data_IF_809665616776
#
_entry.id   IF_809665616776
#
_cell.length_a   1.000
_cell.length_b   1.000
_cell.length_c   1.000
_cell.angle_alpha   90.00
_cell.angle_beta   90.00
_cell.angle_gamma   90.00
#
_symmetry.space_group_name_H-M   'P 1'
#
loop_
_entity.id
_entity.type
_entity.pdbx_description
1 polymer ?
#
# COMPACT_ATOMS: atom_id res chain seq x y z
N UNK A 1 23.01 24.81 81.14
CA UNK A 1 22.64 23.10 80.29
C UNK A 1 22.08 23.67 78.68
N UNK A 2 22.97 23.33 77.77
CA UNK A 2 23.20 23.91 76.71
C UNK A 2 22.64 22.32 76.23
N UNK A 3 21.35 22.33 75.44
CA UNK A 3 20.78 21.00 74.50
C UNK A 3 21.68 21.11 73.43
N UNK A 4 22.65 20.27 72.46
CA UNK A 4 22.67 20.41 71.50
C UNK A 4 21.78 18.99 71.12
N UNK A 5 21.29 19.89 69.82
CA UNK A 5 20.62 18.96 68.79
C UNK A 5 21.14 18.61 67.33
N UNK A 6 21.29 17.37 67.30
CA UNK A 6 21.96 17.00 65.59
C UNK A 6 21.15 16.79 65.11
N UNK A 7 21.06 16.89 64.07
CA UNK A 7 20.57 17.49 62.85
C UNK A 7 20.87 16.09 61.78
N UNK A 8 20.65 15.20 62.01
CA UNK A 8 20.24 14.05 60.78
C UNK A 8 20.36 14.21 59.28
N UNK A 9 21.55 14.43 58.82
CA UNK A 9 21.12 14.50 57.27
C UNK A 9 20.67 13.06 56.72
N UNK A 10 19.38 13.19 56.18
CA UNK A 10 18.95 12.16 55.37
C UNK A 10 19.30 12.05 53.76
N UNK A 11 20.49 11.27 53.51
CA UNK A 11 20.37 11.40 52.39
C UNK A 11 19.52 10.69 51.47
N UNK A 12 18.72 11.34 50.59
CA UNK A 12 17.92 10.77 50.08
C UNK A 12 18.37 9.75 49.04
N UNK A 13 18.36 8.89 48.61
CA UNK A 13 18.71 7.71 47.75
C UNK A 13 18.64 8.14 46.49
N UNK A 14 19.14 8.51 45.51
CA UNK A 14 18.97 8.94 44.15
C UNK A 14 18.21 7.87 43.57
N UNK A 15 17.13 8.54 42.90
CA UNK A 15 16.18 7.44 41.91
C UNK A 15 16.89 7.38 40.77
N UNK A 16 17.05 6.10 39.88
CA UNK A 16 18.03 6.61 38.95
C UNK A 16 16.74 6.94 38.03
N UNK A 17 17.27 7.73 36.96
CA UNK A 17 16.50 8.33 35.91
C UNK A 17 16.43 7.51 35.00
N UNK A 18 15.72 6.90 34.84
CA UNK A 18 14.88 5.78 33.67
C UNK A 18 15.34 6.91 32.75
N UNK A 19 16.30 6.93 31.97
CA UNK A 19 16.50 7.42 30.42
C UNK A 19 15.51 7.06 29.43
N UNK A 20 14.38 7.80 29.65
CA UNK A 20 13.50 7.73 28.21
C UNK A 20 14.02 7.14 27.15
N UNK A 21 14.34 6.27 26.80
CA UNK A 21 14.95 5.52 25.65
C UNK A 21 14.20 6.00 24.63
N UNK A 22 13.73 6.77 24.04
CA UNK A 22 12.91 6.66 22.72
C UNK A 22 13.31 5.72 22.11
N UNK A 23 11.82 4.61 21.65
CA UNK A 23 11.86 3.12 21.46
C UNK A 23 12.76 3.50 19.66
N UNK A 24 14.12 3.42 19.89
CA UNK A 24 14.38 3.11 18.47
C UNK A 24 14.11 2.03 17.75
N UNK A 25 13.69 1.85 16.49
CA UNK A 25 13.56 0.29 15.66
C UNK A 25 14.59 -0.56 16.51
N UNK A 26 14.28 -1.64 16.69
CA UNK A 26 15.06 -3.10 16.47
C UNK A 26 15.72 -2.83 15.22
N UNK A 27 17.03 -3.55 15.55
CA UNK A 27 17.87 -3.60 14.22
C UNK A 27 17.78 -4.47 13.73
N UNK A 28 16.76 -5.51 13.69
CA UNK A 28 15.96 -6.90 12.82
C UNK A 28 14.81 -6.17 11.87
N UNK A 29 13.86 -4.79 12.81
CA UNK A 29 12.76 -4.56 12.11
C UNK A 29 13.60 -3.74 10.84
N UNK A 30 14.46 -2.77 11.47
CA UNK A 30 15.31 -1.87 10.19
C UNK A 30 15.76 -2.04 9.04
N UNK A 31 16.50 -3.52 9.28
CA UNK A 31 17.29 -4.42 8.61
C UNK A 31 16.31 -4.72 7.17
N UNK A 32 14.97 -5.48 8.24
CA UNK A 32 14.17 -5.93 7.09
C UNK A 32 13.33 -4.55 6.19
N UNK A 33 12.96 -3.51 7.07
CA UNK A 33 12.73 -2.58 6.05
C UNK A 33 12.91 -1.94 5.30
N UNK A 34 14.88 -1.52 5.08
CA UNK A 34 15.78 -1.25 3.77
C UNK A 34 15.61 -2.08 3.20
N UNK A 35 15.70 -3.51 3.54
CA UNK A 35 15.30 -4.36 2.43
C UNK A 35 14.55 -4.54 1.66
N UNK A 36 12.93 -4.62 2.33
CA UNK A 36 12.09 -4.37 1.38
C UNK A 36 12.07 -3.52 0.70
N UNK A 37 11.81 -2.24 0.85
CA UNK A 37 12.38 -0.96 0.55
C UNK A 37 13.50 -0.81 -0.81
N UNK A 38 14.00 -1.32 -0.87
CA UNK A 38 15.14 -1.19 -1.59
C UNK A 38 14.69 -2.64 -3.11
N UNK A 39 14.12 -3.56 -2.26
CA UNK A 39 14.14 -4.56 -3.59
C UNK A 39 12.37 -3.83 -4.35
N UNK A 40 11.43 -3.34 -3.58
CA UNK A 40 10.17 -2.19 -4.06
C UNK A 40 11.09 -1.67 -5.16
N UNK A 41 12.27 -0.64 -4.46
CA UNK A 41 12.46 0.49 -5.60
C UNK A 41 13.26 -0.27 -7.00
N UNK A 42 13.94 -1.45 -6.84
CA UNK A 42 14.36 -2.22 -8.10
C UNK A 42 13.50 -2.44 -8.68
N UNK A 43 12.18 -3.05 -8.41
CA UNK A 43 10.78 -3.77 -9.28
C UNK A 43 10.53 -2.83 -10.01
N UNK A 44 10.03 -1.84 -8.69
CA UNK A 44 9.03 -0.13 -9.54
C UNK A 44 9.66 0.04 -10.52
N UNK A 45 10.91 0.47 -10.48
CA UNK A 45 11.58 1.49 -11.86
C UNK A 45 11.63 0.37 -12.73
N UNK A 46 12.10 -0.88 -12.82
CA UNK A 46 12.31 -1.82 -13.72
C UNK A 46 10.66 -2.33 -14.71
N UNK A 47 9.95 -2.26 -13.65
CA UNK A 47 8.35 -2.25 -13.74
C UNK A 47 7.69 -1.38 -14.62
N UNK A 48 8.21 0.11 -14.05
CA UNK A 48 7.95 1.23 -14.79
C UNK A 48 8.36 1.84 -16.03
N UNK A 49 9.78 1.21 -16.00
CA UNK A 49 10.54 1.64 -16.98
C UNK A 49 9.56 0.65 -18.55
N UNK A 50 9.69 -0.87 -18.38
CA UNK A 50 8.93 -1.79 -19.44
C UNK A 50 7.77 -1.28 -19.61
N UNK A 51 6.79 -1.11 -18.72
CA UNK A 51 5.08 -0.50 -18.97
C UNK A 51 5.55 1.06 -19.76
N UNK A 52 6.56 1.95 -19.65
CA UNK A 52 6.59 3.02 -20.65
C UNK A 52 6.44 2.64 -21.81
N UNK A 53 7.48 1.92 -22.07
CA UNK A 53 7.80 1.34 -23.53
C UNK A 53 7.18 0.42 -23.98
N UNK A 54 5.96 -0.45 -23.74
CA UNK A 54 4.60 -0.86 -24.00
C UNK A 54 3.76 -0.26 -24.02
N UNK A 55 3.53 0.67 -23.51
CA UNK A 55 2.65 1.36 -23.63
C UNK A 55 2.43 2.59 -24.77
N UNK A 56 3.60 3.18 -25.27
CA UNK A 56 3.94 3.67 -26.60
C UNK A 56 3.55 3.00 -28.09
N UNK A 57 3.36 1.55 -27.59
CA UNK A 57 2.85 0.61 -28.79
C UNK A 57 1.23 0.62 -28.96
N UNK A 58 0.35 0.52 -27.75
CA UNK A 58 -0.69 0.29 -27.97
C UNK A 58 -1.74 0.97 -27.11
N UNK A 59 -2.16 2.75 -26.79
CA UNK A 59 -2.79 3.10 -26.44
C UNK A 59 -4.24 3.25 -26.34
N UNK A 60 -5.03 2.75 -27.28
CA UNK A 60 -6.34 2.35 -27.65
C UNK A 60 -7.29 1.89 -26.34
N UNK A 61 -6.91 1.15 -25.73
CA UNK A 61 -7.61 -0.48 -24.83
C UNK A 61 -8.34 1.08 -23.90
N UNK A 62 -9.77 0.14 -22.92
CA UNK A 62 -10.19 0.34 -21.84
C UNK A 62 -9.38 0.32 -20.68
N UNK A 63 -9.03 -1.32 -20.96
CA UNK A 63 -7.69 -1.45 -19.97
C UNK A 63 -6.51 -0.47 -20.15
N UNK A 64 -6.17 -0.16 -20.41
CA UNK A 64 -5.25 0.81 -21.12
C UNK A 64 -4.76 2.04 -19.98
N UNK A 65 -6.45 2.45 -19.33
CA UNK A 65 -6.58 3.70 -19.03
C UNK A 65 -6.02 3.71 -17.17
N UNK A 66 -7.20 2.35 -16.85
CA UNK A 66 -7.06 1.44 -15.69
C UNK A 66 -5.32 1.59 -15.17
N UNK A 67 -4.71 0.89 -16.59
CA UNK A 67 -3.48 0.18 -16.05
C UNK A 67 -2.58 2.05 -16.07
N UNK A 68 -2.98 2.89 -16.98
CA UNK A 68 -2.11 4.70 -16.61
C UNK A 68 -2.43 5.11 -15.26
N UNK A 69 -3.72 4.49 -14.82
CA UNK A 69 -3.68 5.38 -13.29
C UNK A 69 -3.03 4.02 -12.09
N UNK A 70 -3.17 3.37 -13.05
CA UNK A 70 -1.83 2.27 -12.14
C UNK A 70 -0.58 2.29 -11.89
N UNK A 71 -0.18 3.10 -12.95
CA UNK A 71 1.54 3.73 -13.31
C UNK A 71 1.53 4.74 -12.57
N UNK A 72 0.54 5.37 -12.64
CA UNK A 72 0.79 7.07 -12.05
C UNK A 72 0.88 6.30 -10.81
N UNK A 73 -0.11 5.96 -10.13
CA UNK A 73 -0.35 5.53 -8.10
C UNK A 73 1.63 5.04 -7.91
N UNK A 74 2.06 4.18 -8.87
CA UNK A 74 3.07 3.20 -8.52
C UNK A 74 3.99 4.50 -8.90
N UNK A 75 3.88 5.34 -9.81
CA UNK A 75 5.23 6.40 -9.83
C UNK A 75 5.37 7.26 -8.78
N UNK A 76 4.31 7.55 -8.29
CA UNK A 76 4.36 8.37 -7.35
C UNK A 76 4.47 8.12 -5.80
N UNK A 77 3.84 7.06 -5.69
CA UNK A 77 4.86 6.09 -4.47
C UNK A 77 6.39 5.49 -4.55
N UNK A 78 6.66 5.51 -5.70
CA UNK A 78 8.33 5.19 -5.68
C UNK A 78 9.14 6.12 -5.43
N UNK A 79 8.65 7.79 -5.69
CA UNK A 79 9.29 8.60 -5.29
C UNK A 79 9.43 9.23 -4.13
N UNK A 80 8.61 8.44 -3.21
CA UNK A 80 8.67 8.41 -1.64
C UNK A 80 9.89 7.17 -0.89
N UNK A 81 9.76 6.54 -1.58
CA UNK A 81 10.41 5.11 -1.65
C UNK A 81 12.34 5.15 -0.67
N UNK A 82 12.80 6.18 -1.58
CA UNK A 82 14.05 6.73 -1.39
C UNK A 82 14.29 7.74 0.53
N UNK A 83 13.40 8.65 0.55
CA UNK A 83 13.41 8.72 1.88
C UNK A 83 13.35 7.94 2.92
N UNK A 84 11.79 7.10 3.06
CA UNK A 84 11.88 5.76 3.85
C UNK A 84 12.98 5.00 3.82
N UNK A 85 13.73 4.70 2.68
CA UNK A 85 15.37 4.06 3.05
C UNK A 85 16.04 4.91 3.73
N UNK A 86 15.97 6.07 3.65
CA UNK A 86 16.82 7.09 3.93
C UNK A 86 16.61 7.94 5.92
N UNK A 87 15.92 7.67 6.14
CA UNK A 87 15.14 7.41 7.33
C UNK A 87 15.32 6.04 8.26
N UNK A 88 14.94 4.49 7.62
CA UNK A 88 15.69 3.89 8.33
C UNK A 88 17.22 3.40 8.44
N UNK A 89 18.31 4.01 7.43
CA UNK A 89 19.18 3.76 7.34
C UNK A 89 19.82 4.90 8.47
N UNK A 90 19.15 6.02 8.80
CA UNK A 90 20.26 6.99 9.64
C UNK A 90 19.25 6.96 11.12
N UNK A 91 17.49 6.31 10.74
CA UNK A 91 16.95 6.90 12.44
C UNK A 91 17.04 8.11 12.87
N UNK A 92 17.44 9.30 12.11
CA UNK A 92 16.82 10.50 12.21
C UNK A 92 16.28 10.98 10.39
N UNK A 93 15.30 11.98 10.63
CA UNK A 93 14.64 12.75 9.95
C UNK A 93 14.92 14.01 9.48
N UNK A 94 15.88 14.84 9.09
CA UNK A 94 16.42 15.90 8.87
C UNK A 94 16.04 16.52 7.77
N UNK A 95 14.67 16.25 7.27
CA UNK A 95 13.72 16.90 5.96
C UNK A 95 12.86 17.82 6.79
N UNK A 96 11.96 18.93 6.49
CA UNK A 96 10.98 19.19 6.95
C UNK A 96 9.65 18.39 6.95
N UNK A 97 9.27 19.01 8.60
CA UNK A 97 7.92 18.15 8.81
C UNK A 97 6.79 17.81 7.69
N UNK A 98 6.63 19.17 6.98
CA UNK A 98 5.81 18.85 5.97
C UNK A 98 6.21 17.36 5.14
N UNK A 99 7.31 17.35 4.70
CA UNK A 99 7.96 16.13 4.07
C UNK A 99 7.81 15.10 4.27
N UNK A 100 7.59 14.74 5.82
CA UNK A 100 7.21 13.47 6.57
C UNK A 100 5.79 13.32 6.08
N UNK A 101 5.15 14.18 6.55
CA UNK A 101 3.12 13.90 5.80
C UNK A 101 3.43 13.40 4.77
N UNK A 102 3.70 14.23 3.76
CA UNK A 102 3.97 13.99 2.51
C UNK A 102 4.28 12.19 2.07
N UNK A 103 5.33 11.99 2.65
CA UNK A 103 5.94 10.76 2.14
C UNK A 103 5.24 9.67 3.21
N UNK A 104 4.77 10.08 3.92
CA UNK A 104 3.69 8.64 4.93
C UNK A 104 2.49 8.60 4.02
N UNK A 105 1.45 10.14 3.70
CA UNK A 105 0.46 9.78 3.06
C UNK A 105 0.64 9.09 1.39
N UNK A 106 1.90 9.17 1.32
CA UNK A 106 1.63 8.35 -0.22
C UNK A 106 1.85 7.18 -0.21
N UNK A 107 2.70 6.62 0.52
CA UNK A 107 2.38 4.81 1.13
C UNK A 107 0.62 4.64 1.51
N UNK A 108 -0.08 5.30 2.12
CA UNK A 108 -1.30 4.89 2.18
C UNK A 108 -2.34 5.08 1.15
N UNK A 109 -2.06 6.80 0.24
CA UNK A 109 -2.58 6.57 -0.88
C UNK A 109 -2.37 5.65 -2.11
N UNK A 110 -1.07 5.15 -2.12
CA UNK A 110 -0.93 3.81 -3.27
C UNK A 110 -2.01 2.70 -2.45
N UNK A 111 -1.43 2.47 -1.38
CA UNK A 111 -2.50 1.11 -0.87
C UNK A 111 -4.28 1.01 -1.53
N UNK A 112 -4.91 2.19 -1.11
CA UNK A 112 -6.21 2.53 -1.34
C UNK A 112 -6.37 2.40 -2.70
N UNK A 113 -5.21 3.28 -3.50
CA UNK A 113 -5.34 3.47 -5.27
C UNK A 113 -5.20 1.79 -5.86
N UNK A 114 -4.38 1.58 -5.30
CA UNK A 114 -4.01 0.03 -6.13
C UNK A 114 -5.64 -0.59 -5.59
N UNK A 115 -5.51 -0.90 -4.51
CA UNK A 115 -6.57 -1.77 -4.18
C UNK A 115 -8.11 -1.53 -5.25
N UNK A 116 -8.33 -0.33 -4.99
CA UNK A 116 -9.53 0.48 -6.10
C UNK A 116 -9.68 -0.08 -7.06
N UNK A 117 -8.25 -0.01 -7.97
CA UNK A 117 -8.06 -0.07 -9.13
C UNK A 117 -8.13 -1.37 -9.42
N UNK A 118 -7.25 -2.59 -8.76
CA UNK A 118 -7.66 -3.86 -8.77
C UNK A 118 -9.42 -4.15 -8.77
N UNK A 119 -9.83 -3.77 -7.82
CA UNK A 119 -11.24 -4.01 -7.37
C UNK A 119 -12.05 -3.35 -8.79
N UNK A 120 -12.07 -2.13 -9.22
CA UNK A 120 -12.47 -1.91 -10.68
C UNK A 120 -12.17 -3.25 -11.82
N UNK A 121 -10.80 -2.80 -12.09
CA UNK A 121 -10.36 -4.47 -13.49
C UNK A 121 -11.45 -5.53 -13.13
N UNK A 122 -11.24 -6.18 -12.26
CA UNK A 122 -11.64 -7.44 -11.75
C UNK A 122 -13.22 -7.43 -11.56
N UNK A 123 -14.15 -6.99 -11.43
CA UNK A 123 -15.26 -6.37 -11.62
C UNK A 123 -15.90 -5.84 -12.95
N UNK A 124 -14.72 -5.31 -13.44
CA UNK A 124 -15.00 -5.15 -14.93
C UNK A 124 -15.18 -6.31 -16.04
N UNK A 125 -13.75 -7.04 -15.67
CA UNK A 125 -13.46 -8.32 -16.02
C UNK A 125 -14.94 -9.09 -16.17
N UNK A 126 -15.40 -9.76 -14.91
CA UNK A 126 -16.97 -10.53 -14.43
C UNK A 126 -17.50 -9.68 -14.96
N UNK A 127 -18.44 -9.05 -15.31
CA UNK A 127 -19.31 -8.26 -15.85
C UNK A 127 -18.68 -8.52 -17.17
N UNK A 128 -18.16 -8.65 -17.97
CA UNK A 128 -17.46 -8.88 -19.46
C UNK A 128 -17.70 -9.76 -19.71
N UNK A 129 -17.18 -11.36 -18.69
CA UNK A 129 -17.70 -12.26 -18.69
C UNK A 129 -18.51 -12.36 -19.04
N UNK A 130 -19.79 -12.45 -18.09
CA UNK A 130 -21.00 -12.70 -17.77
C UNK A 130 -22.14 -12.25 -18.64
N UNK A 131 -21.99 -10.98 -18.74
CA UNK A 131 -23.16 -10.14 -19.75
C UNK A 131 -22.66 -10.18 -20.84
N UNK A 132 -22.09 -10.66 -21.48
CA UNK A 132 -21.47 -10.24 -23.16
C UNK A 132 -21.76 -8.71 -23.48
N UNK A 133 -21.44 -7.74 -22.66
CA UNK A 133 -22.31 -6.43 -22.64
C UNK A 133 -21.20 -5.50 -23.70
N UNK A 134 -22.23 -5.70 -25.20
CA UNK A 134 -21.39 -5.11 -26.07
C UNK A 134 -21.82 -3.50 -26.03
N UNK A 135 -20.92 -2.72 -24.96
CA UNK A 135 -20.75 -0.81 -25.58
C UNK A 135 -20.06 -0.85 -25.73
N UNK A 136 -20.68 0.38 -26.92
CA UNK A 136 -19.68 1.09 -27.86
C UNK A 136 -18.33 1.75 -27.21
N UNK A 137 -17.37 1.36 -28.18
CA UNK A 137 -16.13 1.90 -27.99
C UNK A 137 -16.25 2.68 -26.68
N UNK A 138 -16.63 3.78 -27.52
CA UNK A 138 -17.07 5.50 -27.11
C UNK A 138 -17.29 5.85 -25.78
N UNK A 139 -18.55 4.45 -25.30
CA UNK A 139 -18.87 4.76 -23.86
C UNK A 139 -18.33 4.12 -22.85
N UNK A 140 -17.35 3.30 -23.52
CA UNK A 140 -16.82 2.28 -22.24
C UNK A 140 -15.36 3.08 -22.24
N UNK A 141 -14.75 4.23 -22.87
CA UNK A 141 -13.76 5.24 -22.54
C UNK A 141 -14.61 6.29 -21.71
N UNK A 142 -15.47 6.40 -21.80
CA UNK A 142 -16.22 7.86 -21.15
C UNK A 142 -16.17 7.24 -19.40
N UNK A 143 -16.26 5.81 -19.49
CA UNK A 143 -16.99 5.72 -18.09
C UNK A 143 -15.43 4.77 -17.53
N UNK A 144 -14.52 4.66 -18.21
CA UNK A 144 -13.27 4.13 -17.74
C UNK A 144 -12.17 5.67 -17.45
N UNK A 145 -12.82 6.96 -18.04
CA UNK A 145 -12.35 7.98 -17.54
C UNK A 145 -13.13 8.63 -16.54
N UNK A 146 -14.22 8.46 -16.00
CA UNK A 146 -14.80 8.89 -15.35
C UNK A 146 -14.95 7.99 -13.97
N UNK A 147 -14.99 6.96 -14.09
CA UNK A 147 -14.10 6.51 -13.15
C UNK A 147 -12.69 6.27 -12.55
N UNK A 148 -11.81 6.62 -13.57
CA UNK A 148 -10.24 7.29 -12.97
C UNK A 148 -10.64 8.86 -12.16
N UNK A 149 -11.18 9.68 -12.72
CA UNK A 149 -11.64 10.74 -12.60
C UNK A 149 -11.65 10.74 -10.98
N UNK A 150 -13.19 9.75 -10.78
CA UNK A 150 -14.25 9.73 -9.56
C UNK A 150 -12.85 9.15 -8.29
N UNK A 151 -11.99 7.99 -8.99
CA UNK A 151 -11.37 7.50 -7.70
C UNK A 151 -9.89 8.51 -7.13
N UNK A 152 -9.47 9.55 -7.95
CA UNK A 152 -8.63 10.55 -7.27
C UNK A 152 -9.50 11.47 -7.04
N UNK A 153 -10.82 11.75 -7.49
CA UNK A 153 -11.71 12.83 -7.05
C UNK A 153 -12.17 12.64 -5.36
N UNK A 154 -12.50 11.12 -5.11
CA UNK A 154 -12.62 10.67 -3.58
C UNK A 154 -11.62 10.26 -2.52
N UNK A 155 -10.57 9.94 -3.43
CA UNK A 155 -9.09 9.41 -2.44
C UNK A 155 -8.56 10.86 -2.26
N UNK A 156 -8.71 11.29 -2.90
CA UNK A 156 -7.26 12.87 -2.21
C UNK A 156 -8.03 13.81 -1.34
N UNK A 157 -9.17 14.10 -1.60
CA UNK A 157 -10.00 14.80 -0.62
C UNK A 157 -10.14 14.18 0.66
N UNK A 158 -10.35 12.62 0.50
CA UNK A 158 -10.72 11.52 2.01
C UNK A 158 -9.13 11.74 2.54
N UNK A 159 -8.19 11.29 1.92
CA UNK A 159 -6.78 11.21 2.65
C UNK A 159 -6.23 12.45 2.84
N UNK A 160 -6.15 13.00 2.07
CA UNK A 160 -5.03 14.24 2.02
C UNK A 160 -5.56 14.82 3.31
N UNK A 161 -6.98 15.63 4.09
CA UNK A 161 -6.99 16.13 5.11
C UNK A 161 -6.74 15.41 6.37
N UNK A 162 -6.87 14.08 5.89
CA UNK A 162 -6.89 13.19 7.07
C UNK A 162 -5.62 13.05 7.69
N UNK A 163 -4.60 12.72 6.50
CA UNK A 163 -3.34 12.94 6.63
C UNK A 163 -2.55 14.48 7.32
N UNK A 164 -2.95 15.50 7.07
CA UNK A 164 -2.56 16.61 7.00
C UNK A 164 -2.61 17.55 8.43
N UNK A 165 -4.13 16.94 8.61
CA UNK A 165 -4.56 17.73 9.85
C UNK A 165 -3.86 16.95 10.97
N UNK A 166 -4.12 15.58 11.07
CA UNK A 166 -3.99 14.86 12.00
C UNK A 166 -2.19 14.18 12.28
N UNK A 167 -1.29 14.30 11.06
CA UNK A 167 -0.11 14.03 10.86
C UNK A 167 0.97 14.50 11.22
N UNK A 168 1.67 14.61 12.49
CA UNK A 168 2.69 15.97 12.90
C UNK A 168 2.36 16.88 13.17
N UNK A 169 1.31 16.66 14.42
CA UNK A 169 0.59 18.10 15.13
C UNK A 169 0.96 17.82 16.31
N UNK A 170 2.16 17.16 16.92
CA UNK A 170 2.64 17.07 17.93
C UNK A 170 4.23 17.99 18.13
N UNK A 171 4.65 19.25 18.26
CA UNK A 171 5.70 20.05 18.43
C UNK A 171 6.82 19.29 18.89
N UNK A 172 6.18 18.36 19.54
CA UNK A 172 7.19 17.02 20.31
C UNK A 172 8.04 16.26 19.29
N UNK A 173 7.70 15.07 18.13
CA UNK A 173 7.92 14.56 16.91
C UNK A 173 8.63 15.32 16.57
N UNK A 174 8.57 16.73 16.01
CA UNK A 174 9.61 17.73 15.05
C UNK A 174 10.80 18.46 15.75
N UNK A 175 10.50 18.33 17.64
CA UNK A 175 12.10 18.19 18.26
C UNK A 175 12.54 16.76 18.47
N UNK A 176 12.35 16.18 18.27
CA UNK A 176 13.23 14.56 18.09
C UNK A 176 13.46 14.36 17.02
N UNK A 177 13.57 14.53 15.99
CA UNK A 177 13.54 14.34 14.16
C UNK A 177 13.26 13.18 13.54
N UNK A 178 12.11 12.78 14.21
CA UNK A 178 11.44 11.32 14.14
C UNK A 178 10.48 11.49 12.99
N UNK A 179 10.00 10.78 12.18
CA UNK A 179 8.87 10.85 11.32
C UNK A 179 8.09 9.00 11.55
N UNK A 180 7.08 8.83 10.47
CA UNK A 180 6.31 7.61 10.79
C UNK A 180 6.17 7.15 12.13
N UNK A 181 5.80 7.75 12.91
CA UNK A 181 5.06 8.12 14.16
C UNK A 181 3.65 7.51 14.05
N UNK A 182 2.70 6.54 13.88
CA UNK A 182 1.01 6.72 13.63
C UNK A 182 0.00 6.48 14.93
N UNK A 183 1.04 5.96 15.88
CA UNK A 183 -0.26 5.80 17.20
C UNK A 183 -1.01 6.47 17.72
N UNK A 184 -0.12 7.60 17.98
CA UNK A 184 -1.09 8.98 18.40
C UNK A 184 -2.46 9.22 17.36
N UNK A 185 -2.69 9.18 16.29
CA UNK A 185 -3.17 8.65 15.02
C UNK A 185 -4.79 8.26 16.03
N UNK A 186 -4.56 6.92 16.15
CA UNK A 186 -5.68 6.10 16.23
C UNK A 186 -6.10 6.54 17.61
N UNK A 187 -5.72 6.91 18.63
CA UNK A 187 -6.36 7.65 19.32
C UNK A 187 -7.51 8.19 19.13
N UNK A 188 -7.98 9.00 18.13
CA UNK A 188 -9.39 9.39 17.98
C UNK A 188 -9.98 8.01 17.22
N UNK A 189 -11.43 8.45 18.08
CA UNK A 189 -12.35 7.73 17.35
C UNK A 189 -13.19 7.44 16.29
N UNK A 190 -12.96 8.23 15.80
CA UNK A 190 -13.17 8.55 14.29
C UNK A 190 -12.57 7.87 13.02
N UNK A 191 -10.87 8.27 13.76
CA UNK A 191 -9.58 7.75 13.11
C UNK A 191 -9.84 5.97 12.89
N UNK A 192 -10.10 5.42 13.97
CA UNK A 192 -10.26 3.87 14.44
C UNK A 192 -11.08 3.21 13.67
N UNK A 193 -12.52 3.95 14.19
CA UNK A 193 -13.56 3.37 13.30
C UNK A 193 -13.55 3.42 11.76
N UNK A 194 -12.89 4.69 11.12
CA UNK A 194 -12.69 4.83 9.83
C UNK A 194 -11.79 3.40 9.18
N UNK A 195 -10.34 2.82 10.06
CA UNK A 195 -9.76 2.44 9.76
C UNK A 195 -9.91 1.12 9.77
N UNK A 196 -10.74 0.74 10.76
CA UNK A 196 -11.54 -1.01 11.09
C UNK A 196 -12.54 -1.14 9.97
N UNK A 197 -13.37 -0.32 9.50
CA UNK A 197 -14.21 -0.12 8.77
C UNK A 197 -13.74 -0.63 7.41
N UNK A 198 -12.48 0.01 6.72
CA UNK A 198 -11.85 0.10 5.48
C UNK A 198 -10.87 -1.40 5.69
N UNK A 199 -10.24 -2.18 6.61
CA UNK A 199 -9.85 -2.98 6.90
C UNK A 199 -11.01 -3.82 6.52
N UNK A 200 -11.73 -3.95 6.98
CA UNK A 200 -12.83 -5.07 6.75
C UNK A 200 -13.41 -5.26 5.49
N UNK A 201 -13.68 -3.65 5.20
CA UNK A 201 -14.36 -3.95 3.37
C UNK A 201 -12.97 -4.08 2.28
N UNK A 202 -11.69 -4.09 2.66
CA UNK A 202 -11.02 -4.34 1.87
C UNK A 202 -10.52 -5.63 2.02
N UNK A 203 -10.64 -6.51 3.64
CA UNK A 203 -10.76 -7.93 3.15
C UNK A 203 -11.66 -8.64 2.57
N UNK A 204 -12.95 -8.12 2.85
CA UNK A 204 -14.01 -8.63 2.30
C UNK A 204 -14.43 -8.53 0.60
N UNK A 205 -14.07 -7.74 0.15
CA UNK A 205 -14.15 -7.39 -1.35
C UNK A 205 -13.16 -8.11 -1.87
N UNK A 206 -11.15 -8.64 -1.12
CA UNK A 206 -11.02 -9.54 -1.90
C UNK A 206 -10.95 -10.88 -1.73
N UNK A 207 -11.94 -10.73 -0.85
CA UNK A 207 -12.25 -12.71 -0.60
C UNK A 207 -13.35 -12.85 -1.33
N UNK A 208 -14.07 -12.12 -2.03
CA UNK A 208 -15.51 -11.77 -2.95
C UNK A 208 -14.72 -12.36 -4.25
N UNK A 209 -13.87 -11.26 -4.62
CA UNK A 209 -13.08 -11.19 -5.80
C UNK A 209 -12.40 -12.71 -6.10
N UNK A 210 -11.49 -13.05 -5.19
CA UNK A 210 -11.05 -14.55 -5.14
C UNK A 210 -12.46 -15.25 -5.68
N UNK A 211 -13.08 -15.32 -4.92
CA UNK A 211 -13.66 -16.60 -4.91
C UNK A 211 -14.88 -16.81 -6.55
N UNK A 212 -14.72 -15.21 -7.10
CA UNK A 212 -15.11 -14.99 -8.53
C UNK A 212 -14.37 -15.84 -9.09
N UNK A 213 -12.92 -15.03 -9.25
CA UNK A 213 -11.97 -15.62 -10.12
C UNK A 213 -11.80 -17.00 -10.41
N UNK A 214 -11.39 -17.68 -8.98
CA UNK A 214 -11.74 -18.74 -8.85
C UNK A 214 -13.16 -20.01 -9.49
N UNK A 215 -14.09 -19.76 -9.22
CA UNK A 215 -15.39 -19.97 -10.35
C UNK A 215 -15.13 -19.80 -11.52
N UNK A 216 -14.74 -18.94 -11.93
CA UNK A 216 -14.25 -18.66 -13.48
C UNK A 216 -13.12 -19.33 -13.99
N UNK A 217 -12.65 -19.49 -13.23
CA UNK A 217 -11.31 -20.39 -14.17
C UNK A 217 -11.30 -21.88 -14.19
N UNK A 218 -12.14 -21.99 -12.96
CA UNK A 218 -12.86 -23.61 -12.80
C UNK A 218 -13.57 -23.96 -13.88
N UNK A 219 -14.73 -23.11 -14.19
CA UNK A 219 -15.59 -22.83 -15.66
C UNK A 219 -14.99 -23.20 -16.49
N UNK A 220 -14.04 -22.19 -16.75
CA UNK A 220 -13.30 -22.30 -18.56
C UNK A 220 -12.62 -23.52 -18.47
N UNK A 221 -11.79 -24.21 -17.16
CA UNK A 221 -10.79 -25.39 -17.50
C UNK A 221 -11.62 -26.49 -17.67
N UNK A 222 -13.48 -26.61 -17.11
CA UNK A 222 -14.18 -27.80 -17.00
C UNK A 222 -14.44 -27.68 -18.77
N UNK A 223 -14.81 -26.43 -19.24
CA UNK A 223 -15.55 -26.27 -20.22
C UNK A 223 -14.78 -26.66 -21.76
N UNK A 224 -13.28 -26.32 -21.39
CA UNK A 224 -12.35 -26.61 -22.56
C UNK A 224 -11.65 -27.54 -22.48
N UNK A 225 -10.97 -27.69 -21.18
CA UNK A 225 -10.03 -28.98 -21.10
C UNK A 225 -8.84 -28.46 -21.48
N UNK A 226 -7.71 -29.38 -21.62
CA UNK A 226 -6.54 -28.58 -22.32
C UNK A 226 -6.30 -27.73 -23.42
N UNK A 227 -7.42 -28.03 -24.09
CA UNK A 227 -7.91 -26.37 -25.24
C UNK A 227 -8.03 -25.25 -24.86
N UNK A 228 -7.91 -25.26 -23.35
CA UNK A 228 -8.61 -23.96 -22.35
C UNK A 228 -7.33 -23.00 -22.71
N UNK A 229 -5.77 -23.45 -23.03
CA UNK A 229 -4.67 -23.49 -22.92
C UNK A 229 -4.24 -21.96 -24.58
N UNK A 230 -5.04 -22.72 -25.85
CA UNK A 230 -4.95 -22.08 -26.57
C UNK A 230 -5.98 -20.44 -26.87
N UNK A 231 -6.96 -20.74 -26.08
CA UNK A 231 -7.87 -19.22 -25.71
C UNK A 231 -7.25 -18.22 -25.22
N UNK A 232 -7.65 -17.19 -25.81
CA UNK A 232 -7.46 -15.84 -25.36
C UNK A 232 -7.73 -15.45 -24.15
N UNK A 233 -9.20 -16.13 -23.84
CA UNK A 233 -9.57 -15.56 -22.93
C UNK A 233 -9.15 -16.47 -21.46
N UNK A 234 -8.86 -17.38 -21.51
CA UNK A 234 -7.85 -17.97 -20.68
C UNK A 234 -6.70 -17.05 -20.30
N UNK A 235 -5.57 -16.76 -21.15
CA UNK A 235 -4.85 -15.92 -20.32
C UNK A 235 -5.41 -14.20 -19.72
N UNK A 236 -6.03 -14.04 -20.21
CA UNK A 236 -6.73 -12.86 -19.79
C UNK A 236 -7.34 -13.43 -18.15
N UNK A 237 -7.67 -14.45 -18.02
CA UNK A 237 -8.03 -14.87 -16.53
C UNK A 237 -7.24 -15.29 -15.38
N UNK A 238 -5.70 -15.99 -16.67
CA UNK A 238 -4.21 -16.13 -15.74
C UNK A 238 -4.21 -14.82 -14.97
N UNK A 239 -3.99 -13.24 -15.45
CA UNK A 239 -3.66 -12.09 -15.15
C UNK A 239 -4.26 -11.47 -14.04
N UNK A 240 -5.83 -12.05 -14.44
CA UNK A 240 -6.88 -11.22 -12.94
C UNK A 240 -6.32 -12.41 -12.58
N UNK A 241 -5.72 -13.40 -11.96
CA UNK A 241 -5.41 -14.38 -10.76
C UNK A 241 -4.24 -14.04 -10.08
N UNK A 242 -3.49 -13.45 -11.24
CA UNK A 242 -2.37 -12.78 -10.85
C UNK A 242 -2.41 -11.26 -10.04
N UNK A 243 -3.71 -10.39 -10.05
CA UNK A 243 -3.99 -9.78 -9.48
C UNK A 243 -4.59 -9.79 -8.16
N UNK A 244 -5.49 -10.74 -8.30
CA UNK A 244 -6.26 -11.77 -6.89
C UNK A 244 -4.83 -12.24 -6.09
N UNK A 245 -4.04 -12.71 -6.75
CA UNK A 245 -2.89 -13.33 -5.70
C UNK A 245 -2.25 -12.00 -5.61
N UNK A 246 -1.56 -11.08 -5.75
CA UNK A 246 -1.18 -9.52 -5.02
C UNK A 246 -2.05 -9.25 -4.17
N UNK A 247 -3.15 -8.76 -4.89
CA UNK A 247 -4.19 -8.66 -3.73
C UNK A 247 -4.00 -9.56 -1.93
N UNK A 248 -4.31 -10.73 -2.30
CA UNK A 248 -4.48 -11.77 -1.28
C UNK A 248 -2.55 -11.80 -0.51
N UNK A 249 -1.88 -12.03 -0.87
CA UNK A 249 -0.25 -11.76 -0.32
C UNK A 249 0.32 -10.09 -0.47
N UNK A 250 -0.62 -9.28 -0.78
CA UNK A 250 0.27 -7.85 -0.03
C UNK A 250 -0.71 -7.42 0.91
N UNK A 251 -2.33 -7.37 0.34
CA UNK A 251 -3.18 -6.28 0.84
C UNK A 251 -3.54 -6.80 1.75
N UNK A 252 -4.33 -8.02 1.85
CA UNK A 252 -5.04 -8.99 2.90
C UNK A 252 -4.16 -9.07 3.97
N UNK A 253 -2.97 -9.60 4.04
CA UNK A 253 -2.33 -9.46 5.46
C UNK A 253 -1.87 -8.15 6.22
N UNK A 254 -1.47 -7.19 5.77
CA UNK A 254 -1.63 -5.92 5.76
C UNK A 254 -2.83 -5.55 6.48
N UNK A 255 -3.99 -5.83 6.10
CA UNK A 255 -5.60 -5.41 6.94
C UNK A 255 -5.88 -6.27 7.76
N UNK A 256 -5.51 -7.28 7.81
CA UNK A 256 -5.23 -8.49 8.62
C UNK A 256 -4.50 -7.84 10.09
N UNK A 257 -3.64 -7.67 9.86
CA UNK A 257 -1.96 -6.99 10.90
C UNK A 257 -2.94 -5.70 11.32
N UNK A 258 -3.34 -4.90 10.28
CA UNK A 258 -3.85 -3.37 10.73
C UNK A 258 -5.24 -3.56 11.60
N UNK A 259 -6.41 -4.79 11.79
CA UNK A 259 -7.26 -4.98 12.73
C UNK A 259 -6.37 -5.11 14.12
N UNK A 260 -5.47 -6.09 14.11
CA UNK A 260 -4.70 -6.53 15.60
C UNK A 260 -3.79 -5.08 15.93
N UNK A 261 -3.22 -4.30 14.84
CA UNK A 261 -2.63 -2.74 15.66
C UNK A 261 -3.45 -2.33 16.06
N UNK A 262 -4.53 -2.26 15.83
CA UNK A 262 -5.65 -0.72 16.30
C UNK A 262 -5.82 -1.21 17.87
N UNK A 263 -5.17 -2.36 18.59
CA UNK A 263 -5.91 -2.59 19.99
C UNK A 263 -4.44 -1.90 20.83
N UNK A 264 -3.52 -2.53 20.03
CA UNK A 264 -2.22 -2.10 21.02
C UNK A 264 -1.14 -1.66 19.69
N UNK A 265 -1.40 -0.16 19.74
CA UNK A 265 -0.24 1.12 18.39
C UNK A 265 1.25 1.05 19.08
N UNK A 266 1.42 0.85 20.18
CA UNK A 266 2.89 0.93 20.53
C UNK A 266 3.70 0.23 20.25
N UNK A 267 3.04 -1.16 20.76
CA UNK A 267 3.84 -2.50 20.89
C UNK A 267 3.87 -3.00 19.61
N UNK A 268 2.85 -2.85 18.48
CA UNK A 268 2.78 -3.06 17.55
C UNK A 268 3.62 -2.56 16.20
N UNK A 269 3.88 -1.25 16.60
CA UNK A 269 4.37 -0.21 15.57
C UNK A 269 5.15 -0.93 14.81
N UNK A 270 6.37 -1.58 15.14
CA UNK A 270 7.26 -2.08 14.26
C UNK A 270 7.09 -3.04 13.06
N UNK A 271 5.68 -3.75 13.69
CA UNK A 271 5.46 -4.57 12.60
C UNK A 271 4.23 -4.58 11.33
N UNK A 272 3.38 -3.15 11.98
CA UNK A 272 2.61 -2.34 11.21
C UNK A 272 3.59 -1.81 9.97
N UNK A 273 4.83 -1.11 10.36
CA UNK A 273 5.41 -0.97 9.64
C UNK A 273 5.95 -1.84 8.27
N UNK A 274 6.48 -2.79 8.77
CA UNK A 274 6.88 -4.47 7.48
C UNK A 274 5.77 -4.76 6.91
N UNK A 275 4.44 -4.80 7.64
CA UNK A 275 3.47 -5.27 6.87
C UNK A 275 2.60 -4.05 5.63
N UNK A 276 3.40 -2.72 6.32
CA UNK A 276 2.73 -1.78 5.03
C UNK A 276 3.98 -1.62 4.58
N UNK A 277 5.04 -1.88 4.81
CA UNK A 277 6.19 -2.22 3.38
C UNK A 277 5.88 -2.93 2.21
N UNK A 278 5.27 -4.35 2.92
CA UNK A 278 5.18 -5.48 1.91
C UNK A 278 4.12 -5.24 1.20
N UNK A 279 3.18 -4.13 1.53
CA UNK A 279 1.93 -3.53 0.49
C UNK A 279 2.76 -2.92 -0.71
N UNK A 280 3.75 -2.49 -0.58
CA UNK A 280 5.26 -1.50 -1.78
C UNK A 280 5.05 -2.64 -3.50
N UNK A 281 5.22 -4.44 -2.48
CA UNK A 281 5.40 -4.87 -3.26
C UNK A 281 3.91 -5.49 -4.56
N UNK A 282 2.90 -4.59 -4.55
CA UNK A 282 1.87 -4.51 -5.55
C UNK A 282 2.87 -4.30 -6.97
N UNK A 283 3.69 -3.24 -6.75
CA UNK A 283 4.38 -2.74 -7.87
C UNK A 283 4.91 -3.79 -8.43
N UNK A 284 4.88 -5.03 -8.51
CA UNK A 284 4.99 -6.53 -9.13
C UNK A 284 4.23 -6.38 -10.36
N UNK A 285 3.23 -5.66 -10.17
CA UNK A 285 1.71 -6.31 -11.37
C UNK A 285 2.93 -5.45 -12.55
N UNK A 286 3.53 -4.65 -12.79
CA UNK A 286 4.05 -4.11 -13.50
C UNK A 286 4.98 -4.70 -14.13
N UNK A 287 5.33 -6.23 -13.89
CA UNK A 287 6.21 -6.85 -14.71
C UNK A 287 5.55 -8.18 -15.59
N UNK A 288 4.10 -8.16 -14.61
CA UNK A 288 3.00 -9.10 -15.40
C UNK A 288 2.31 -9.23 -16.37
N UNK A 289 2.06 -7.26 -16.69
CA UNK A 289 1.53 -7.15 -18.29
C UNK A 289 3.08 -6.72 -19.15
N UNK A 290 3.97 -6.65 -18.89
CA UNK A 290 5.57 -6.98 -19.87
C UNK A 290 5.71 -8.41 -20.07
N UNK A 291 4.93 -9.53 -19.90
CA UNK A 291 5.37 -10.75 -20.16
C UNK A 291 5.01 -11.26 -21.44
N UNK A 292 4.17 -10.77 -21.99
CA UNK A 292 3.15 -11.00 -23.35
C UNK A 292 4.34 -10.13 -24.39
N UNK A 293 4.69 -8.57 -24.04
CA UNK A 293 5.26 -7.98 -24.91
C UNK A 293 6.88 -8.51 -25.25
N UNK A 294 7.32 -9.03 -24.40
CA UNK A 294 9.24 -9.54 -24.47
C UNK A 294 8.58 -10.55 -25.07
N UNK A 295 7.89 -11.31 -25.24
CA UNK A 295 7.84 -12.53 -25.70
C UNK A 295 7.51 -12.79 -27.39
N UNK A 296 6.85 -11.69 -27.64
CA UNK A 296 6.12 -11.14 -29.04
C UNK A 296 7.77 -10.72 -29.60
N UNK A 297 8.46 -10.04 -29.03
CA UNK A 297 9.91 -9.35 -29.46
C UNK A 297 10.98 -10.28 -29.55
N UNK A 298 10.81 -11.35 -28.76
CA UNK A 298 11.60 -12.14 -28.72
C UNK A 298 11.87 -13.84 -30.16
N UNK A 299 10.48 -13.42 -30.72
CA UNK A 299 10.03 -14.52 -31.52
C UNK A 299 10.08 -13.85 -33.42
N UNK A 300 10.14 -12.63 -33.17
CA UNK A 300 10.03 -12.46 -34.53
C UNK A 300 11.44 -11.87 -34.70
#
# INVERSE_FOLDING_TARGET
MTMNTTVANITNPAVPTSSLHSPHLTEPFRITLIVIYTFVLLVGITGLTLMISLLKTNIRSLTTIAFLNLMVAHFLFLLTVPFRIYYYATQTWNLSSGMCKVVSAMVHIHVYMVFTIYAIILTLRFLHYYKKMQWTEFYRRLHALGASALVWILLLPIMVPLVLNQYGNSDDDAKENQCFKFGKMIENPAVYALNMILSIFIISVSCVQTGIQAIILHAMIRKYGQASRSQQEFWVQIKNLIFVLIMLTCLVPYHLFRLKYLNDTVKLSPANEVFLAITGLTCFDMLTFTGRGVCQVCWT
#
